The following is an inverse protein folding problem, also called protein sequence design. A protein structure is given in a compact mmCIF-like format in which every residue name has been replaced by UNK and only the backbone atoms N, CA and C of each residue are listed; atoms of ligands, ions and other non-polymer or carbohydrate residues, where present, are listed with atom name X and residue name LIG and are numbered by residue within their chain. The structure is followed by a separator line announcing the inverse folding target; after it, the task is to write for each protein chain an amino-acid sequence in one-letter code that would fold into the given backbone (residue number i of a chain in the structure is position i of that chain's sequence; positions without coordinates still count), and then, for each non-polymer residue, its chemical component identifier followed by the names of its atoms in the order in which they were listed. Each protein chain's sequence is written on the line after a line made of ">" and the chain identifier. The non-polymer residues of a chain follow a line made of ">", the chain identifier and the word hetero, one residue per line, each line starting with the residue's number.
data_IF_490632903153
#
_entry.id   IF_490632903153
#
_cell.length_a   1.000
_cell.length_b   1.000
_cell.length_c   1.000
_cell.angle_alpha   90.00
_cell.angle_beta   90.00
_cell.angle_gamma   90.00
#
_symmetry.space_group_name_H-M   'P 1'
#
loop_
_entity.id
_entity.type
_entity.pdbx_description
1 polymer ?
#
# COMPACT_ATOMS: atom_id res chain seq x y z
N UNK A 1 -12.50 10.62 7.53
CA UNK A 1 -13.24 9.39 7.17
C UNK A 1 -14.29 9.07 8.08
N UNK A 2 -15.57 8.17 7.58
CA UNK A 2 -16.43 8.22 8.01
C UNK A 2 -16.46 7.08 9.10
N UNK A 3 -17.97 6.77 10.00
CA UNK A 3 -17.63 6.25 11.28
C UNK A 3 -17.21 4.50 10.14
N UNK A 4 -18.32 4.46 9.29
CA UNK A 4 -18.71 3.25 8.62
C UNK A 4 -17.10 2.36 7.78
N UNK A 5 -16.05 3.63 7.46
CA UNK A 5 -14.43 3.24 7.34
C UNK A 5 -14.03 2.40 8.85
N UNK A 6 -14.54 2.70 9.72
CA UNK A 6 -13.62 2.59 11.35
C UNK A 6 -14.03 1.14 11.56
N UNK A 7 -15.41 0.68 11.60
CA UNK A 7 -16.33 -0.35 12.03
C UNK A 7 -16.08 -1.55 11.10
N UNK A 8 -15.46 -1.52 9.77
CA UNK A 8 -14.54 -2.47 9.46
C UNK A 8 -13.51 -3.12 9.98
N UNK A 9 -13.01 -2.33 10.56
CA UNK A 9 -11.77 -3.44 11.42
C UNK A 9 -11.90 -3.91 12.60
N UNK A 10 -11.81 -5.48 12.19
CA UNK A 10 -12.05 -6.49 13.03
C UNK A 10 -10.97 -6.25 14.30
N UNK A 11 -10.38 -5.99 15.16
CA UNK A 11 -9.05 -5.80 16.23
C UNK A 11 -9.48 -7.12 17.24
N UNK A 12 -8.79 -7.96 16.81
CA UNK A 12 -9.02 -9.42 18.08
C UNK A 12 -7.50 -9.54 18.24
N UNK A 13 -7.40 -9.13 19.21
CA UNK A 13 -5.67 -9.35 19.78
C UNK A 13 -5.97 -10.39 20.58
N UNK A 14 -4.58 -11.40 20.38
CA UNK A 14 -4.07 -12.89 21.02
C UNK A 14 -4.13 -12.33 22.69
N UNK A 15 -4.68 -13.16 23.51
CA UNK A 15 -3.87 -12.93 24.70
C UNK A 15 -3.04 -14.19 24.71
N UNK A 16 -1.42 -13.94 25.16
CA UNK A 16 -0.83 -15.04 25.24
C UNK A 16 -0.93 -15.49 26.68
N UNK A 17 -0.80 -17.43 27.00
CA UNK A 17 -0.35 -17.89 28.11
C UNK A 17 0.21 -19.03 28.56
N UNK A 18 0.89 -19.48 28.98
CA UNK A 18 1.70 -20.85 29.22
C UNK A 18 0.87 -21.53 28.42
N UNK A 19 1.53 -22.44 27.80
CA UNK A 19 0.45 -23.81 27.08
C UNK A 19 -0.11 -23.45 25.94
N UNK A 20 -0.30 -21.87 25.27
CA UNK A 20 -1.25 -21.15 24.66
C UNK A 20 -0.29 -22.13 22.79
N UNK A 21 -1.37 -22.61 22.29
CA UNK A 21 -1.00 -23.28 21.18
C UNK A 21 -1.29 -22.10 20.36
N UNK A 22 0.24 -22.14 19.41
CA UNK A 22 0.33 -21.39 18.34
C UNK A 22 0.08 -22.52 16.88
N UNK A 23 -0.89 -22.35 16.33
CA UNK A 23 -1.33 -22.65 15.31
C UNK A 23 -1.70 -21.43 13.86
N UNK A 24 -1.81 -22.47 12.94
CA UNK A 24 -2.01 -21.18 11.67
C UNK A 24 -3.47 -20.39 12.13
N UNK A 25 -3.85 -20.27 12.89
CA UNK A 25 -5.28 -19.57 13.20
C UNK A 25 -4.62 -18.25 14.35
N UNK A 26 -4.32 -18.82 15.34
CA UNK A 26 -3.45 -18.17 15.98
C UNK A 26 -2.61 -16.84 16.03
N UNK A 27 -1.51 -17.86 14.86
CA UNK A 27 -0.47 -16.59 14.23
C UNK A 27 -1.13 -15.79 13.44
N UNK A 28 -2.13 -16.41 12.28
CA UNK A 28 -3.11 -15.20 11.63
C UNK A 28 -3.77 -14.32 12.79
N UNK A 29 -4.60 -14.57 13.50
CA UNK A 29 -5.15 -13.68 14.69
C UNK A 29 -3.70 -12.15 14.84
N UNK A 30 -2.81 -12.89 15.28
CA UNK A 30 -2.08 -11.76 15.97
C UNK A 30 -1.35 -10.70 14.87
N UNK A 31 -0.99 -11.56 13.81
CA UNK A 31 -0.33 -10.56 12.77
C UNK A 31 -1.66 -9.95 11.96
N UNK A 32 -3.02 -10.14 12.05
CA UNK A 32 -3.70 -9.61 11.40
C UNK A 32 -4.80 -8.39 12.46
N UNK A 33 -4.02 -8.48 13.65
CA UNK A 33 -4.41 -7.48 14.67
C UNK A 33 -3.51 -6.28 14.67
N UNK A 34 -2.14 -6.84 14.37
CA UNK A 34 -1.08 -5.56 14.06
C UNK A 34 -1.49 -4.87 12.68
N UNK A 35 -1.42 -5.59 11.74
CA UNK A 35 -2.12 -5.31 9.99
C UNK A 35 -3.19 -4.38 10.33
N UNK A 36 -4.18 -4.52 10.69
CA UNK A 36 -5.51 -3.62 11.58
C UNK A 36 -5.48 -2.65 11.58
N UNK A 37 -4.38 -2.87 12.83
CA UNK A 37 -3.86 -1.22 13.82
C UNK A 37 -3.45 -0.17 13.40
N UNK A 38 -2.20 -0.90 12.23
CA UNK A 38 -1.89 -0.10 11.10
C UNK A 38 -2.16 0.35 10.21
N UNK A 39 -3.46 -0.10 9.78
CA UNK A 39 -4.01 0.06 8.80
C UNK A 39 -4.88 1.39 9.45
N UNK A 40 -5.79 1.31 10.44
CA UNK A 40 -6.45 1.80 11.18
C UNK A 40 -5.26 3.41 11.54
N UNK A 41 -4.29 3.13 11.79
CA UNK A 41 -3.51 4.07 12.34
C UNK A 41 -3.53 5.32 11.01
N UNK A 42 -2.75 4.41 9.69
CA UNK A 42 -2.89 5.56 8.60
C UNK A 42 -3.86 5.98 8.13
N UNK A 43 -5.21 5.33 8.10
CA UNK A 43 -6.06 5.99 7.72
C UNK A 43 -6.75 7.37 8.74
N UNK A 44 -6.40 6.80 10.12
CA UNK A 44 -7.15 7.99 11.02
C UNK A 44 -6.20 9.27 11.29
N UNK A 45 -4.64 9.49 10.93
CA UNK A 45 -4.23 10.55 11.16
C UNK A 45 -3.15 10.68 9.89
N UNK A 46 -3.18 9.59 8.96
CA UNK A 46 -2.60 10.49 7.77
C UNK A 46 -3.54 10.22 6.42
N UNK A 47 -2.85 11.04 5.33
CA UNK A 47 -3.62 11.29 4.31
C UNK A 47 -3.48 9.81 2.83
N UNK A 48 -4.91 9.64 2.68
CA UNK A 48 -4.45 8.54 1.34
C UNK A 48 -3.67 9.61 0.26
N UNK A 49 -2.92 8.69 -0.48
CA UNK A 49 -2.17 8.99 -1.65
C UNK A 49 -0.81 8.84 -1.86
N UNK A 50 -0.12 10.09 -2.51
CA UNK A 50 1.66 10.26 -2.51
C UNK A 50 1.59 10.50 -0.68
N UNK A 51 2.78 9.68 -0.53
CA UNK A 51 3.19 10.72 0.80
C UNK A 51 4.58 11.11 0.83
N UNK A 52 5.75 10.28 -0.28
CA UNK A 52 7.25 10.74 -0.49
C UNK A 52 7.48 10.01 -1.83
N UNK A 53 8.08 10.98 -2.36
CA UNK A 53 8.72 10.56 -3.93
C UNK A 53 7.70 9.94 -5.32
N UNK A 54 7.55 8.83 -5.34
CA UNK A 54 7.18 8.37 -6.76
C UNK A 54 6.98 9.54 -7.90
N UNK A 55 8.09 9.73 -7.96
CA UNK A 55 8.34 11.57 -9.34
C UNK A 55 7.85 10.13 -10.28
N UNK A 56 7.37 11.04 -11.30
CA UNK A 56 7.57 10.65 -12.88
C UNK A 56 7.91 11.38 -13.56
N UNK A 57 9.02 10.96 -14.43
CA UNK A 57 10.35 11.60 -15.64
C UNK A 57 10.07 10.71 -16.71
N UNK A 58 10.50 11.54 -17.75
CA UNK A 58 10.44 11.47 -19.42
C UNK A 58 11.77 11.14 -19.11
N UNK A 59 12.49 10.57 -20.23
CA UNK A 59 13.22 9.95 -20.73
C UNK A 59 14.31 11.26 -21.13
N UNK A 60 15.47 11.07 -20.81
CA UNK A 60 16.37 12.31 -21.94
C UNK A 60 17.66 11.43 -22.62
N UNK A 61 17.26 11.25 -23.91
CA UNK A 61 16.34 11.68 -24.73
C UNK A 61 14.95 11.53 -24.48
N UNK A 62 13.66 11.94 -24.60
CA UNK A 62 12.88 11.58 -24.71
C UNK A 62 11.81 10.60 -25.81
N UNK A 63 11.68 8.87 -25.24
CA UNK A 63 11.09 8.36 -25.50
C UNK A 63 9.65 8.20 -24.92
N UNK A 64 8.94 6.74 -25.73
CA UNK A 64 7.88 6.51 -25.51
C UNK A 64 8.13 5.39 -24.04
N UNK A 65 8.46 5.84 -23.15
CA UNK A 65 8.39 5.40 -21.63
C UNK A 65 8.95 6.43 -20.57
N UNK A 66 8.49 5.81 -19.21
CA UNK A 66 8.62 6.75 -18.36
C UNK A 66 9.46 6.11 -17.24
N UNK A 67 10.18 7.04 -16.45
CA UNK A 67 10.94 5.93 -15.08
C UNK A 67 10.12 6.79 -13.91
N UNK A 68 9.63 5.77 -13.18
CA UNK A 68 8.77 5.86 -11.79
C UNK A 68 9.89 6.07 -11.02
N UNK A 69 10.27 7.22 -9.82
CA UNK A 69 11.23 6.86 -8.92
C UNK A 69 10.39 6.32 -7.65
N UNK A 70 11.30 5.75 -7.18
CA UNK A 70 11.20 5.08 -5.41
C UNK A 70 10.29 6.12 -5.11
N UNK A 71 9.95 5.27 -3.98
CA UNK A 71 8.77 6.24 -3.01
C UNK A 71 7.75 5.38 -2.33
N UNK A 72 7.03 6.30 -1.37
CA UNK A 72 5.60 5.39 -0.56
C UNK A 72 4.59 6.26 -0.98
N UNK A 73 3.10 5.52 -0.80
CA UNK A 73 1.95 6.00 -1.02
C UNK A 73 1.11 5.28 0.29
N UNK A 74 -0.08 5.42 0.55
CA UNK A 74 -0.98 5.06 1.09
C UNK A 74 -2.43 4.93 0.62
N UNK A 75 -2.61 3.67 0.24
CA UNK A 75 -4.03 2.92 -0.58
C UNK A 75 -5.64 3.75 0.30
N UNK A 76 -6.33 3.56 -0.34
CA UNK A 76 -7.95 3.99 0.18
C UNK A 76 -8.13 3.05 1.57
N UNK A 77 -7.49 1.67 1.50
CA UNK A 77 -7.95 0.95 2.22
C UNK A 77 -6.35 0.85 3.80
N UNK A 78 -5.63 1.92 3.48
CA UNK A 78 -4.56 1.79 4.97
C UNK A 78 -3.69 1.17 4.64
N UNK A 79 -3.30 0.76 3.52
CA UNK A 79 -2.16 -0.29 3.03
C UNK A 79 -1.16 0.86 2.40
N UNK A 80 -0.10 0.43 2.93
CA UNK A 80 1.50 1.62 2.93
C UNK A 80 1.76 0.64 1.36
N UNK A 81 2.57 1.26 0.34
CA UNK A 81 2.82 0.81 -0.46
C UNK A 81 4.13 1.25 -0.91
N UNK A 82 4.80 0.54 -1.10
CA UNK A 82 6.40 0.82 -0.87
C UNK A 82 7.05 0.58 -2.75
N UNK A 83 7.83 1.62 -3.23
CA UNK A 83 7.94 1.34 -4.46
C UNK A 83 9.70 1.56 -4.25
N UNK A 84 10.58 0.49 -4.27
CA UNK A 84 11.73 0.92 -3.31
C UNK A 84 13.11 1.12 -4.70
N UNK A 85 12.58 0.65 -5.57
CA UNK A 85 13.56 0.99 -6.68
C UNK A 85 13.15 1.26 -7.45
N UNK A 86 13.69 2.39 -8.83
CA UNK A 86 13.29 2.94 -9.86
C UNK A 86 12.56 1.98 -10.97
N UNK A 87 11.56 2.30 -11.39
CA UNK A 87 10.85 1.35 -12.41
C UNK A 87 10.51 2.13 -13.94
N UNK A 88 10.85 1.51 -14.78
CA UNK A 88 10.63 2.10 -16.54
C UNK A 88 9.64 1.36 -17.04
N UNK A 89 8.16 2.38 -16.95
CA UNK A 89 7.04 1.76 -17.69
C UNK A 89 7.26 2.74 -18.92
N UNK A 90 6.75 1.10 -20.29
CA UNK A 90 6.93 1.49 -21.40
C UNK A 90 5.23 1.89 -21.27
N UNK A 91 4.85 2.92 -22.23
CA UNK A 91 3.42 3.91 -22.99
C UNK A 91 3.44 2.97 -23.68
N UNK A 92 2.16 2.48 -23.68
CA UNK A 92 1.60 1.30 -24.96
C UNK A 92 0.83 2.32 -25.94
N UNK A 93 0.54 3.21 -26.05
CA UNK A 93 -0.34 4.52 -26.80
C UNK A 93 0.76 5.17 -27.64
N UNK A 94 0.99 6.21 -28.50
CA UNK A 94 1.46 7.11 -29.18
C UNK A 94 0.30 7.78 -29.52
N UNK A 95 -0.80 7.88 -28.96
CA UNK A 95 -1.86 9.23 -28.91
C UNK A 95 -1.75 9.88 -27.98
N UNK A 96 -1.96 11.30 -28.41
CA UNK A 96 -1.68 12.20 -27.24
C UNK A 96 -3.26 12.17 -26.44
N UNK A 97 -2.74 12.05 -25.76
CA UNK A 97 -4.04 11.84 -24.11
C UNK A 97 -3.35 11.53 -22.51
N UNK A 98 -4.39 12.13 -21.72
CA UNK A 98 -3.95 11.78 -20.63
C UNK A 98 -3.58 10.08 -20.16
N UNK A 99 -2.71 9.47 -19.59
CA UNK A 99 -2.33 8.67 -19.05
C UNK A 99 -2.09 8.48 -17.46
N UNK A 100 -3.01 7.31 -17.37
CA UNK A 100 -2.71 7.44 -15.50
C UNK A 100 -2.05 6.13 -15.19
N UNK A 101 -1.01 6.65 -14.70
CA UNK A 101 0.06 5.32 -14.00
C UNK A 101 -0.59 4.90 -12.49
N UNK A 102 -0.86 3.74 -12.71
CA UNK A 102 -1.63 2.98 -10.96
C UNK A 102 -0.84 2.28 -10.22
N UNK A 103 -0.48 2.73 -9.24
CA UNK A 103 0.47 1.79 -8.51
C UNK A 103 -0.82 0.94 -7.39
N UNK A 104 -0.63 -0.02 -7.47
CA UNK A 104 -1.15 -1.06 -6.40
C UNK A 104 -1.12 -1.76 -5.14
N UNK A 105 -1.29 -1.78 -3.59
CA UNK A 105 -0.88 -2.40 -2.83
C UNK A 105 -1.31 -4.31 -3.37
N UNK A 106 -0.23 -4.85 -2.79
CA UNK A 106 -0.06 -6.53 -3.43
C UNK A 106 0.90 -7.30 -2.49
N UNK A 107 -0.26 -8.00 -1.49
CA UNK A 107 0.25 -8.92 -0.46
C UNK A 107 1.41 -10.17 -1.48
N UNK A 108 2.81 -10.28 -1.29
CA UNK A 108 2.88 -11.45 -1.27
C UNK A 108 2.81 -12.76 -0.98
N UNK A 109 2.08 -13.85 -0.58
CA UNK A 109 1.97 -14.93 0.26
C UNK A 109 3.33 -15.52 0.15
#
# INVERSE_FOLDING_TARGET
>A
MALKDIIKFQLKRVNPFQGLVIDADTWRDAHNYHRDQQRLHMLAFHKIGINEGLKVTANNPPDVSVNIHPGMAIDPEGNVIIVSQAQRYRIQTREKGIIYLIIQFREIP
#
